data_IF_114171756673
#
_entry.id   IF_114171756673
#
_cell.length_a   1.000
_cell.length_b   1.000
_cell.length_c   1.000
_cell.angle_alpha   90.00
_cell.angle_beta   90.00
_cell.angle_gamma   90.00
#
_symmetry.space_group_name_H-M   'P 1'
#
loop_
_entity.id
_entity.type
_entity.pdbx_description
1 polymer ?
#
# COMPACT_ATOMS: atom_id res chain seq x y z
N UNK A 1 -11.10 -16.24 2.52
CA UNK A 1 -10.57 -15.46 1.11
C UNK A 1 -10.28 -13.59 1.98
N UNK A 2 -9.13 -13.63 1.95
CA UNK A 2 -8.51 -12.65 2.52
C UNK A 2 -8.58 -11.00 1.52
N UNK A 3 -9.28 -10.25 1.45
CA UNK A 3 -9.49 -9.05 0.35
C UNK A 3 -7.90 -8.53 0.78
N UNK A 4 -7.43 -8.56 0.21
CA UNK A 4 -5.75 -7.46 -0.17
C UNK A 4 -6.27 -6.77 -0.85
N UNK A 5 -6.25 -5.48 -0.34
CA UNK A 5 -6.10 -4.58 -1.24
C UNK A 5 -4.92 -4.84 -1.79
N UNK A 6 -5.15 -5.12 -3.41
CA UNK A 6 -4.61 -5.17 -4.61
C UNK A 6 -4.51 -3.73 -5.08
N UNK A 7 -3.31 -3.03 -4.73
CA UNK A 7 -2.91 -1.98 -5.31
C UNK A 7 -2.51 -2.09 -6.56
N UNK A 8 -3.63 -2.17 -7.32
CA UNK A 8 -3.61 -2.16 -9.24
C UNK A 8 -2.10 -1.52 -9.34
N UNK A 9 -1.25 -2.45 -9.70
CA UNK A 9 -0.54 -2.07 -10.37
C UNK A 9 -0.58 -1.75 -12.30
N UNK A 10 -1.95 -1.22 -12.34
CA UNK A 10 -1.82 -0.54 -13.43
C UNK A 10 -1.39 0.64 -14.15
N UNK A 11 -0.29 1.23 -13.26
CA UNK A 11 0.59 2.80 -13.38
C UNK A 11 2.09 2.33 -13.47
N UNK A 12 2.51 1.12 -14.29
CA UNK A 12 3.93 1.49 -14.77
C UNK A 12 3.54 1.98 -15.97
N UNK A 13 3.09 2.36 -17.02
CA UNK A 13 1.98 2.68 -18.22
C UNK A 13 1.24 3.85 -18.47
N UNK A 14 1.17 4.60 -16.94
CA UNK A 14 -0.22 5.56 -17.66
C UNK A 14 1.20 7.02 -18.72
N UNK A 15 0.13 7.09 -19.50
CA UNK A 15 0.97 7.60 -21.22
C UNK A 15 1.93 8.97 -20.72
N UNK A 16 2.10 9.35 -19.28
CA UNK A 16 2.36 10.23 -18.64
C UNK A 16 4.13 10.37 -18.04
N UNK A 17 4.11 8.89 -17.78
CA UNK A 17 5.87 8.43 -16.71
C UNK A 17 6.79 7.76 -17.66
N UNK A 18 6.92 8.26 -18.85
CA UNK A 18 7.97 8.17 -19.80
C UNK A 18 9.15 9.19 -20.21
N UNK A 19 8.98 10.19 -19.42
CA UNK A 19 9.96 11.17 -20.06
C UNK A 19 10.93 11.57 -18.67
N UNK A 20 10.88 10.57 -17.75
CA UNK A 20 11.93 10.69 -16.89
C UNK A 20 12.97 9.80 -16.84
N UNK A 21 13.32 9.46 -17.63
CA UNK A 21 14.54 8.37 -17.90
C UNK A 21 15.84 8.04 -17.08
N UNK A 22 16.08 9.45 -16.24
CA UNK A 22 16.95 8.96 -14.83
C UNK A 22 16.04 8.31 -13.80
N UNK A 23 14.76 8.43 -13.64
CA UNK A 23 14.06 7.56 -12.69
C UNK A 23 13.74 5.99 -13.34
N UNK A 24 13.63 5.73 -14.25
CA UNK A 24 13.56 4.57 -15.12
C UNK A 24 15.10 3.78 -14.95
N UNK A 25 16.08 4.68 -14.62
CA UNK A 25 17.39 4.08 -14.78
C UNK A 25 17.24 3.74 -13.93
N UNK A 26 17.13 4.72 -12.59
CA UNK A 26 17.43 4.82 -10.80
C UNK A 26 16.94 3.27 -10.55
N UNK A 27 15.68 3.29 -10.69
CA UNK A 27 14.86 2.19 -10.52
C UNK A 27 15.37 0.83 -10.90
N UNK A 28 15.44 0.65 -12.41
CA UNK A 28 16.56 -0.58 -13.08
C UNK A 28 17.74 -0.65 -12.14
N UNK A 29 18.29 0.06 -12.09
CA UNK A 29 20.16 -0.48 -10.98
C UNK A 29 19.36 -0.68 -9.75
N UNK A 30 18.50 0.21 -9.29
CA UNK A 30 18.20 -0.28 -7.56
C UNK A 30 17.55 -1.98 -7.42
N UNK A 31 16.84 -2.28 -8.44
CA UNK A 31 16.08 -3.60 -8.74
C UNK A 31 17.31 -5.21 -9.09
N UNK A 32 18.51 -4.21 -9.98
CA UNK A 32 19.43 -4.93 -10.14
C UNK A 32 20.35 -5.48 -9.00
N UNK A 33 20.57 -4.23 -8.11
CA UNK A 33 21.07 -4.38 -6.80
C UNK A 33 20.57 -5.22 -5.77
N UNK A 34 19.01 -5.10 -5.70
CA UNK A 34 18.58 -6.03 -5.11
C UNK A 34 19.06 -7.66 -5.06
N UNK A 35 18.84 -7.50 -6.44
CA UNK A 35 18.84 -8.90 -6.77
C UNK A 35 20.06 -9.44 -6.78
N UNK A 36 21.22 -9.09 -7.21
CA UNK A 36 22.55 -9.20 -6.68
C UNK A 36 22.81 -9.50 -5.05
N UNK A 37 22.73 -8.76 -4.14
CA UNK A 37 22.24 -9.06 -2.73
C UNK A 37 21.46 -9.91 -2.62
N UNK A 38 20.11 -10.65 -3.06
CA UNK A 38 19.53 -11.64 -2.92
C UNK A 38 20.24 -12.89 -3.24
N UNK A 39 21.33 -13.07 -4.01
CA UNK A 39 22.01 -13.56 -4.99
C UNK A 39 23.10 -14.33 -3.92
N UNK A 40 23.31 -13.35 -3.21
CA UNK A 40 25.13 -13.38 -2.40
C UNK A 40 24.56 -14.30 -1.03
N UNK A 41 23.50 -14.13 -0.40
CA UNK A 41 22.38 -14.69 0.82
C UNK A 41 21.59 -16.04 0.42
N UNK A 42 21.48 -16.86 -0.85
CA UNK A 42 20.60 -17.75 -1.13
C UNK A 42 21.14 -19.48 -1.01
N UNK A 43 20.50 -19.76 -0.14
CA UNK A 43 20.17 -21.25 0.29
C UNK A 43 20.77 -22.06 -1.29
N UNK A 44 21.57 -22.78 -1.36
CA UNK A 44 21.75 -24.06 -2.53
C UNK A 44 20.27 -25.07 -2.74
N UNK A 45 19.74 -25.16 -3.43
CA UNK A 45 18.54 -26.10 -3.88
C UNK A 45 17.47 -25.06 -2.91
N UNK A 46 17.15 -24.34 -2.60
CA UNK A 46 16.07 -23.58 -2.00
C UNK A 46 15.51 -22.62 -3.06
N UNK A 47 13.86 -22.80 -2.86
CA UNK A 47 12.99 -21.68 -3.40
C UNK A 47 12.91 -20.45 -3.22
N UNK A 48 12.97 -19.33 -3.98
CA UNK A 48 12.91 -18.24 -3.55
C UNK A 48 11.42 -17.96 -3.47
N UNK A 49 11.03 -16.92 -2.51
CA UNK A 49 9.56 -15.98 -2.43
C UNK A 49 9.43 -14.85 -2.00
N UNK A 50 9.02 -14.04 -1.82
CA UNK A 50 8.34 -12.60 -0.48
C UNK A 50 8.23 -11.97 -1.04
N UNK A 51 9.42 -10.90 -2.16
CA UNK A 51 9.83 -9.35 -2.46
C UNK A 51 9.46 -9.46 -4.25
N UNK A 52 9.60 -10.09 -4.84
CA UNK A 52 9.29 -10.28 -6.27
C UNK A 52 8.00 -11.43 -6.94
N UNK A 53 6.91 -10.73 -7.43
CA UNK A 53 6.25 -12.00 -7.87
C UNK A 53 6.70 -12.28 -9.67
N UNK A 54 7.27 -13.45 -8.93
CA UNK A 54 8.14 -13.89 -9.83
C UNK A 54 7.11 -14.88 -11.12
N UNK A 55 5.73 -15.07 -11.01
CA UNK A 55 4.85 -16.12 -11.42
C UNK A 55 4.20 -15.44 -12.55
N UNK A 56 3.84 -13.75 -12.44
CA UNK A 56 2.47 -13.94 -13.62
C UNK A 56 3.83 -12.48 -14.40
N UNK A 57 3.39 -13.00 -16.13
CA UNK A 57 4.14 -11.97 -16.70
C UNK A 57 3.17 -11.02 -17.04
N UNK A 58 3.91 -9.89 -17.62
CA UNK A 58 5.69 -9.13 -17.52
C UNK A 58 5.47 -8.11 -16.15
N UNK A 59 4.56 -8.18 -15.13
CA UNK A 59 4.29 -6.88 -14.46
C UNK A 59 5.43 -7.04 -13.71
N UNK A 60 6.89 -7.00 -13.27
CA UNK A 60 8.10 -6.96 -12.05
C UNK A 60 7.36 -6.36 -11.29
N UNK A 61 6.41 -6.22 -10.09
CA UNK A 61 6.11 -6.32 -9.40
C UNK A 61 7.14 -6.30 -8.07
N UNK A 62 7.55 -5.15 -7.23
CA UNK A 62 8.02 -5.42 -6.08
C UNK A 62 7.32 -5.15 -4.80
N UNK A 63 7.19 -5.85 -4.22
CA UNK A 63 6.33 -6.18 -3.08
C UNK A 63 6.77 -5.29 -1.43
N UNK A 64 6.60 -4.14 -1.07
CA UNK A 64 6.87 -3.84 0.02
C UNK A 64 5.76 -4.04 1.17
N UNK A 65 6.67 -4.93 2.13
CA UNK A 65 5.71 -4.88 3.36
C UNK A 65 5.94 -3.37 4.71
N UNK A 66 4.58 -3.20 5.14
CA UNK A 66 4.94 -2.56 6.30
C UNK A 66 3.83 -3.07 7.47
N UNK A 67 4.47 -2.69 8.82
CA UNK A 67 3.70 -3.32 10.15
C UNK A 67 3.04 -2.25 10.74
N UNK A 68 2.31 -2.24 10.59
CA UNK A 68 1.05 -1.22 10.94
C UNK A 68 0.85 -1.43 12.62
N UNK A 69 0.48 -2.70 13.17
CA UNK A 69 0.63 -2.28 14.44
C UNK A 69 1.53 -3.15 14.92
N UNK A 70 1.96 -2.22 16.22
CA UNK A 70 3.34 -3.08 16.91
C UNK A 70 2.68 -3.17 18.67
N UNK A 71 2.97 -4.05 19.47
CA UNK A 71 3.04 -3.80 21.15
C UNK A 71 3.07 -2.35 21.19
N UNK A 72 2.46 -1.65 22.06
CA UNK A 72 2.32 -0.57 23.14
C UNK A 72 3.73 -0.60 24.33
N UNK A 73 4.81 0.38 23.65
CA UNK A 73 5.35 0.48 24.89
C UNK A 73 5.63 1.57 25.62
N UNK A 74 5.79 1.66 27.05
CA UNK A 74 5.25 2.35 28.12
C UNK A 74 5.20 4.20 27.73
N UNK A 75 5.70 4.66 26.14
CA UNK A 75 5.74 5.57 25.87
C UNK A 75 6.04 5.41 24.23
N UNK A 76 5.47 6.46 23.39
CA UNK A 76 5.61 7.86 23.17
C UNK A 76 4.20 8.32 22.05
N UNK A 77 3.42 9.21 22.69
CA UNK A 77 2.59 10.41 21.69
C UNK A 77 1.00 8.82 20.93
N UNK A 78 -0.03 8.93 21.72
CA UNK A 78 -1.08 8.50 20.86
C UNK A 78 -1.16 9.58 19.81
N UNK A 79 -0.73 9.02 18.45
CA UNK A 79 -1.32 10.60 17.52
C UNK A 79 -2.27 9.81 16.76
N UNK A 80 -2.01 8.51 16.78
CA UNK A 80 -3.50 7.81 15.59
C UNK A 80 -4.22 6.77 16.48
N UNK A 81 -5.63 7.11 16.42
CA UNK A 81 -6.19 5.84 17.49
C UNK A 81 -6.66 4.56 16.87
N UNK A 82 -6.34 3.26 17.47
CA UNK A 82 -6.71 2.03 16.30
C UNK A 82 -8.33 1.98 16.52
N UNK A 83 -9.64 2.43 17.45
CA UNK A 83 -10.75 2.61 16.96
C UNK A 83 -11.01 3.06 15.50
N UNK A 84 -10.79 4.19 14.75
CA UNK A 84 -11.00 4.78 13.58
C UNK A 84 -10.17 4.18 12.47
N UNK A 85 -9.72 3.03 12.67
CA UNK A 85 -8.93 2.24 11.89
C UNK A 85 -10.19 1.85 11.10
N UNK A 86 -9.86 1.74 9.55
CA UNK A 86 -10.81 1.61 8.52
C UNK A 86 -10.89 -0.15 8.31
N UNK A 87 -12.02 -0.70 8.40
CA UNK A 87 -11.52 -2.12 8.69
C UNK A 87 -13.08 -2.19 7.81
N UNK A 88 -13.33 -3.35 6.86
CA UNK A 88 -14.45 -3.34 6.19
C UNK A 88 -14.85 -4.80 6.85
N UNK A 89 -14.43 -5.56 7.24
CA UNK A 89 -14.84 -7.02 8.28
C UNK A 89 -15.31 -6.89 9.67
N UNK A 90 -16.64 -7.12 9.65
CA UNK A 90 -16.91 -7.46 11.27
C UNK A 90 -15.96 -8.28 12.24
N UNK A 91 -15.72 -9.31 11.88
CA UNK A 91 -14.55 -10.13 12.11
C UNK A 91 -12.87 -9.49 12.67
N UNK A 92 -12.44 -8.60 11.68
CA UNK A 92 -11.40 -7.58 11.55
C UNK A 92 -11.70 -6.60 12.76
N UNK A 93 -12.97 -6.21 12.90
CA UNK A 93 -13.47 -5.05 13.67
C UNK A 93 -12.78 -5.80 15.39
N UNK A 94 -13.34 -7.15 15.20
CA UNK A 94 -13.55 -7.18 16.46
C UNK A 94 -12.20 -7.54 16.75
N UNK A 95 -11.22 -8.02 16.33
CA UNK A 95 -10.00 -8.61 16.36
C UNK A 95 -9.35 -6.87 16.53
N UNK A 96 -9.65 -5.63 16.12
CA UNK A 96 -9.29 -4.57 16.32
C UNK A 96 -9.45 -3.94 17.68
N UNK A 97 -10.86 -4.19 18.05
CA UNK A 97 -11.19 -4.02 19.78
C UNK A 97 -10.19 -4.94 20.46
N UNK A 98 -10.18 -5.97 20.28
CA UNK A 98 -9.09 -7.09 21.03
C UNK A 98 -7.53 -6.26 21.59
N UNK A 99 -7.21 -5.48 20.29
CA UNK A 99 -5.83 -5.03 20.06
C UNK A 99 -5.72 -3.55 21.17
N UNK A 100 -7.32 -3.06 21.28
CA UNK A 100 -6.42 -1.32 21.55
C UNK A 100 -5.74 -1.57 22.64
N UNK A 101 -6.10 -1.70 23.95
CA UNK A 101 -4.75 -2.08 24.70
C UNK A 101 -3.45 -2.72 25.07
N UNK A 102 -3.21 -3.27 24.12
CA UNK A 102 -2.41 -3.99 23.61
C UNK A 102 -1.35 -3.72 22.70
N UNK A 103 -1.66 -2.63 21.41
CA UNK A 103 -1.32 -2.15 20.56
C UNK A 103 -1.60 -0.90 19.50
N UNK A 104 -0.58 -0.40 19.43
CA UNK A 104 -0.27 0.95 18.95
C UNK A 104 -0.23 0.77 17.21
N UNK A 105 -0.56 1.87 16.92
CA UNK A 105 -0.70 2.08 15.18
C UNK A 105 0.40 3.07 14.84
N UNK A 106 1.02 2.26 13.69
CA UNK A 106 2.83 2.92 13.30
C UNK A 106 2.40 3.57 11.73
N UNK A 107 2.25 4.27 11.25
CA UNK A 107 1.74 5.36 10.59
C UNK A 107 3.10 5.40 9.61
N UNK A 108 3.16 5.07 8.36
CA UNK A 108 4.86 5.17 7.65
C UNK A 108 5.42 6.49 7.37
N UNK A 109 6.41 6.32 7.65
CA UNK A 109 7.00 7.73 7.69
C UNK A 109 6.90 8.51 6.08
N UNK A 110 5.79 9.22 5.89
CA UNK A 110 5.60 9.45 4.37
C UNK A 110 5.84 11.38 4.25
N UNK A 111 7.19 11.55 3.53
CA UNK A 111 7.26 13.01 3.19
C UNK A 111 7.09 13.46 2.29
N UNK A 112 6.70 14.98 1.85
CA UNK A 112 5.96 15.70 0.89
C UNK A 112 7.59 15.88 0.00
N UNK A 113 7.58 16.63 -1.30
CA UNK A 113 8.96 16.90 -1.80
C UNK A 113 9.39 18.16 -1.30
N UNK A 114 9.02 18.98 -0.39
CA UNK A 114 9.67 20.09 0.56
C UNK A 114 10.33 19.17 2.11
N UNK A 115 9.95 18.12 2.05
CA UNK A 115 10.36 16.86 3.33
C UNK A 115 9.25 16.82 4.58
N UNK A 116 8.48 18.06 4.10
CA UNK A 116 7.58 17.75 5.61
C UNK A 116 6.42 16.49 5.65
N UNK A 117 6.36 16.29 6.86
CA UNK A 117 5.46 15.10 7.26
C UNK A 117 3.99 14.97 6.68
N UNK A 118 4.05 13.85 5.54
CA UNK A 118 2.83 14.08 5.25
C UNK A 118 1.45 13.00 6.21
N UNK A 119 0.47 13.96 6.95
CA UNK A 119 -0.38 13.37 7.58
C UNK A 119 -0.91 12.07 7.00
N UNK A 120 -1.28 10.72 7.52
CA UNK A 120 -1.98 9.57 6.89
C UNK A 120 -3.25 9.53 6.17
N UNK A 121 -3.86 10.54 6.87
CA UNK A 121 -5.12 11.13 6.19
C UNK A 121 -4.68 11.98 5.06
N UNK A 122 -3.73 11.94 4.27
CA UNK A 122 -3.15 12.57 3.01
C UNK A 122 -2.62 11.63 2.50
N UNK A 123 -2.48 10.59 2.80
CA UNK A 123 -1.78 9.79 1.92
C UNK A 123 -2.53 9.22 0.51
N UNK A 124 -3.51 8.87 0.47
CA UNK A 124 -3.92 8.69 -0.69
C UNK A 124 -4.22 9.64 -1.78
N UNK A 125 -4.29 10.92 -1.16
CA UNK A 125 -4.39 12.29 -2.34
C UNK A 125 -2.64 12.33 -2.75
N UNK A 126 -1.68 12.34 -1.92
CA UNK A 126 0.03 12.69 -1.93
C UNK A 126 0.70 11.74 -2.26
N UNK A 127 0.37 10.54 -2.13
CA UNK A 127 1.20 9.64 -2.79
C UNK A 127 0.89 8.37 -3.95
N UNK A 128 -0.55 8.98 -4.14
CA UNK A 128 -1.34 7.92 -5.28
C UNK A 128 -0.86 8.92 -6.50
N UNK A 129 0.16 7.61 -7.32
CA UNK A 129 0.52 8.55 -8.99
C UNK A 129 1.81 9.05 -8.54
N UNK A 130 2.15 9.68 -7.06
CA UNK A 130 3.37 10.42 -7.28
C UNK A 130 4.57 9.19 -7.44
N UNK A 131 5.97 9.77 -7.82
CA UNK A 131 6.96 9.10 -7.87
C UNK A 131 7.70 9.47 -6.46
N UNK A 132 8.29 8.12 -5.50
CA UNK A 132 8.41 8.30 -4.40
C UNK A 132 9.86 7.56 -4.17
N UNK A 133 10.54 8.10 -3.47
CA UNK A 133 11.81 6.87 -2.79
C UNK A 133 11.41 6.89 -1.83
N UNK A 134 11.58 5.59 -1.61
CA UNK A 134 11.40 4.51 -0.83
C UNK A 134 12.62 4.33 -0.13
N UNK A 135 12.70 4.38 1.24
CA UNK A 135 13.73 3.46 2.05
C UNK A 135 13.26 2.26 2.85
N UNK A 136 13.94 1.27 2.96
CA UNK A 136 12.99 -0.22 3.63
C UNK A 136 14.75 -0.70 3.70
N UNK A 137 14.30 -1.72 4.63
CA UNK A 137 15.13 -2.60 4.85
C UNK A 137 14.57 -4.39 4.39
N UNK A 138 15.53 -4.88 3.91
CA UNK A 138 15.97 -6.34 3.34
C UNK A 138 16.02 -6.78 4.05
N UNK A 139 15.28 -8.25 4.50
CA UNK A 139 15.51 -9.21 5.17
C UNK A 139 14.99 -10.47 4.72
N UNK A 140 16.25 -11.44 5.43
CA UNK A 140 16.53 -12.84 4.56
C UNK A 140 16.00 -13.90 5.42
N UNK A 141 15.05 -14.57 4.95
CA UNK A 141 14.64 -16.12 6.02
C UNK A 141 15.16 -17.32 5.69
N UNK A 142 15.39 -18.24 5.79
CA UNK A 142 15.78 -19.63 5.46
C UNK A 142 15.31 -20.56 6.34
N UNK A 143 13.73 -20.85 5.28
CA UNK A 143 12.98 -21.63 5.97
C UNK A 143 13.26 -23.28 5.67
N UNK A 144 13.96 -24.08 6.23
CA UNK A 144 14.49 -25.38 6.32
C UNK A 144 13.42 -26.61 5.55
N UNK A 145 12.56 -26.50 6.39
CA UNK A 145 11.59 -27.47 6.37
C UNK A 145 10.49 -27.48 4.69
N UNK A 146 10.89 -26.24 4.63
CA UNK A 146 10.16 -26.13 2.92
C UNK A 146 11.18 -26.22 2.02
N UNK A 147 12.70 -25.98 1.89
CA UNK A 147 13.41 -25.62 1.34
C UNK A 147 13.47 -24.48 0.82
N UNK A 148 13.16 -23.51 1.73
CA UNK A 148 12.66 -22.00 0.83
C UNK A 148 13.24 -20.89 1.28
N UNK A 149 14.05 -19.94 0.34
CA UNK A 149 13.99 -18.55 0.98
C UNK A 149 13.06 -17.66 0.63
N UNK A 150 12.74 -17.35 1.84
CA UNK A 150 12.02 -16.13 2.14
C UNK A 150 12.22 -14.87 2.15
N UNK A 151 12.23 -13.96 1.35
CA UNK A 151 13.24 -12.24 1.52
C UNK A 151 11.64 -11.39 1.90
N UNK A 152 11.80 -10.29 2.55
CA UNK A 152 11.09 -8.98 2.72
C UNK A 152 11.53 -8.21 3.07
N UNK A 153 10.87 -7.03 2.06
CA UNK A 153 10.92 -5.76 2.27
C UNK A 153 9.90 -4.80 3.23
N UNK A 154 10.60 -4.45 4.51
CA UNK A 154 9.93 -3.55 5.22
C UNK A 154 10.19 -2.12 5.01
N UNK A 155 9.08 -1.37 4.72
CA UNK A 155 9.36 -0.31 4.64
C UNK A 155 9.46 0.77 5.37
N UNK A 156 10.63 1.83 5.68
CA UNK A 156 11.23 2.67 7.09
C UNK A 156 10.66 3.78 6.57
N UNK A 157 10.36 4.59 5.43
CA UNK A 157 9.95 5.77 5.05
C UNK A 157 9.83 5.81 3.56
N UNK A 158 8.91 6.80 3.08
CA UNK A 158 8.93 7.88 1.67
C UNK A 158 8.98 8.43 1.69
N UNK A 159 9.78 9.27 0.56
CA UNK A 159 9.63 10.74 0.23
C UNK A 159 9.35 11.07 -1.28
N UNK A 160 8.07 12.05 -1.33
CA UNK A 160 7.89 12.00 -2.54
C UNK A 160 9.10 12.97 -3.40
N UNK A 161 9.11 12.61 -4.68
CA UNK A 161 10.63 13.24 -5.49
C UNK A 161 9.69 14.04 -6.59
N UNK A 162 8.53 13.11 -6.89
CA UNK A 162 7.48 13.90 -7.72
C UNK A 162 5.95 14.00 -7.55
N UNK A 163 5.47 15.12 -7.21
CA UNK A 163 4.01 15.06 -6.76
C UNK A 163 3.07 14.38 -7.84
N UNK A 164 2.32 13.72 -7.39
CA UNK A 164 0.94 12.87 -8.42
C UNK A 164 0.30 14.73 -9.68
N UNK A 165 0.83 14.06 -10.61
CA UNK A 165 -0.12 14.81 -11.90
C UNK A 165 -1.35 15.35 -12.15
N UNK A 166 -1.87 16.42 -10.93
CA UNK A 166 -3.10 15.97 -11.20
C UNK A 166 -3.69 16.89 -12.84
N UNK A 167 -3.72 15.28 -13.70
CA UNK A 167 -4.05 15.13 -14.61
C UNK A 167 -5.25 14.07 -14.58
N UNK A 168 -6.38 14.86 -14.55
CA UNK A 168 -7.57 13.89 -15.08
C UNK A 168 -8.22 13.56 -13.21
N UNK A 169 -9.49 14.69 -12.90
CA UNK A 169 -10.23 14.37 -12.48
C UNK A 169 -11.01 12.60 -12.73
N UNK A 170 -10.55 11.68 -11.83
CA UNK A 170 -11.82 10.39 -12.13
C UNK A 170 -13.49 11.47 -11.52
N UNK A 171 -13.80 11.95 -12.48
CA UNK A 171 -15.09 12.60 -12.01
C UNK A 171 -16.01 11.16 -12.15
N UNK A 172 -16.88 10.91 -10.63
CA UNK A 172 -17.34 9.51 -11.09
C UNK A 172 -18.45 9.04 -11.77
N UNK A 173 -18.11 8.75 -13.13
CA UNK A 173 -18.93 8.28 -14.07
C UNK A 173 -20.79 8.43 -13.86
N UNK A 174 -21.29 9.21 -14.05
CA UNK A 174 -22.55 9.39 -13.84
C UNK A 174 -23.68 8.61 -14.68
N UNK A 175 -23.76 7.19 -13.44
CA UNK A 175 -24.41 6.35 -13.83
C UNK A 175 -25.72 6.95 -13.84
N UNK A 176 -26.41 6.86 -15.43
CA UNK A 176 -27.83 7.22 -15.08
C UNK A 176 -28.61 6.56 -14.13
N UNK A 177 -29.19 7.17 -13.26
CA UNK A 177 -30.14 6.93 -13.02
C UNK A 177 -31.70 6.51 -13.46
N UNK A 178 -31.32 5.34 -14.41
CA UNK A 178 -33.29 5.04 -14.81
C UNK A 178 -33.49 4.29 -13.39
N UNK A 179 -34.59 4.78 -12.70
CA UNK A 179 -35.75 4.67 -11.77
C UNK A 179 -36.54 5.63 -11.97
N UNK A 180 -37.12 5.15 -12.62
CA UNK A 180 -38.91 5.60 -13.33
C UNK A 180 -39.60 4.48 -11.91
N UNK A 181 -39.91 4.79 -11.27
CA UNK A 181 -40.14 4.17 -9.51
C UNK A 181 -41.76 5.29 -9.63
N UNK A 182 -42.81 4.40 -10.54
CA UNK A 182 -44.63 4.76 -9.54
C UNK A 182 -44.56 4.79 -8.53
N UNK A 183 -45.04 6.52 -8.01
CA UNK A 183 -45.89 6.58 -6.83
C UNK A 183 -47.12 6.80 -6.92
N UNK A 184 -47.46 5.44 -6.51
CA UNK A 184 -48.46 4.73 -6.70
C UNK A 184 -49.04 5.20 -4.55
N UNK A 185 -50.77 5.52 -4.44
CA UNK A 185 -51.54 6.00 -3.25
C UNK A 185 -50.92 7.15 -2.37
N UNK A 186 -52.20 7.91 -2.13
CA UNK A 186 -53.37 8.20 -1.80
C UNK A 186 -53.38 8.04 -0.39
N UNK A 187 -53.46 9.01 0.32
CA UNK A 187 -54.51 9.80 1.53
C UNK A 187 -54.54 10.60 1.21
N UNK A 188 -55.84 11.26 2.12
CA UNK A 188 -56.57 12.67 2.35
C UNK A 188 -56.23 14.43 2.27
N UNK A 189 -56.71 15.16 2.07
CA UNK A 189 -58.07 15.45 2.68
C UNK A 189 -58.94 15.99 2.20
N UNK A 190 -60.58 15.82 1.95
CA UNK A 190 -61.32 17.10 1.82
C UNK A 190 -61.88 17.17 2.98
N UNK A 191 -62.52 18.66 3.55
CA UNK A 191 -63.31 19.58 4.25
C UNK A 191 -64.98 19.44 3.49
#
# INVERSE_FOLDING_TARGET
MSDLASFRADLLAGPYYLENEDVISDFQFAMRTITKLMAQVETDGYKKSGIFNFNENPKIGFKIRHIVFEPKEESIIELFVLQDWPVKNAAVKEALEGMENSHQVIPIRAYDVDGDLISPAHYMSKLSGAVVRATLTLSHWKIGRDKRDTYTADIESLRVLVPASVAGSFEPAQTKSSADCQEGSRYQSQP
#
